data_IF_962993098872
#
_entry.id   IF_962993098872
#
_cell.length_a   1.000
_cell.length_b   1.000
_cell.length_c   1.000
_cell.angle_alpha   90.00
_cell.angle_beta   90.00
_cell.angle_gamma   90.00
#
_symmetry.space_group_name_H-M   'P 1'
#
loop_
_entity.id
_entity.type
_entity.pdbx_description
1 polymer ?
#
# COMPACT_ATOMS: atom_id res chain seq x y z
N UNK A 1 -6.32 -16.14 4.30
CA UNK A 1 -6.37 -14.72 4.45
C UNK A 1 -6.24 -14.64 3.47
N UNK A 2 -7.10 -13.18 2.64
CA UNK A 2 -7.11 -12.75 1.66
C UNK A 2 -6.94 -11.42 2.03
N UNK A 3 -6.89 -10.63 0.89
CA UNK A 3 -7.12 -8.94 1.09
C UNK A 3 -8.00 -8.22 1.91
N UNK A 4 -9.23 -8.81 1.27
CA UNK A 4 -10.47 -8.18 1.89
C UNK A 4 -10.79 -8.40 3.43
N UNK A 5 -9.71 -9.61 4.19
CA UNK A 5 -9.68 -9.84 5.72
C UNK A 5 -9.27 -8.67 6.30
N UNK A 6 -7.69 -8.19 5.51
CA UNK A 6 -6.98 -7.57 6.04
C UNK A 6 -7.82 -6.20 6.37
N UNK A 7 -8.16 -5.89 5.22
CA UNK A 7 -9.09 -4.52 5.03
C UNK A 7 -10.34 -4.52 5.98
N UNK A 8 -10.80 -5.77 6.40
CA UNK A 8 -12.24 -5.90 7.50
C UNK A 8 -11.62 -5.64 8.59
N UNK A 9 -10.21 -5.61 9.12
CA UNK A 9 -9.67 -5.52 10.34
C UNK A 9 -8.92 -3.86 10.53
N UNK A 10 -8.27 -3.98 9.38
CA UNK A 10 -7.16 -2.38 9.22
C UNK A 10 -8.33 -1.20 8.92
N UNK A 11 -9.20 -1.42 7.75
CA UNK A 11 -10.11 -0.16 7.57
C UNK A 11 -10.10 -0.18 6.01
N UNK A 12 -10.75 -0.09 5.35
CA UNK A 12 -10.76 0.57 4.00
C UNK A 12 -10.33 2.13 3.77
N UNK A 13 -10.21 2.44 4.64
CA UNK A 13 -9.53 4.24 3.86
C UNK A 13 -8.23 4.37 3.75
N UNK A 14 -8.19 5.09 2.35
CA UNK A 14 -6.96 5.51 1.19
C UNK A 14 -6.57 7.02 1.61
N UNK A 15 -5.63 7.46 1.94
CA UNK A 15 -4.80 8.77 1.53
C UNK A 15 -4.77 8.96 0.23
N UNK A 16 -5.39 9.75 -0.58
CA UNK A 16 -4.97 9.77 -2.03
C UNK A 16 -4.23 11.45 -2.54
N UNK A 17 -4.18 11.91 -3.26
CA UNK A 17 -3.94 12.84 -4.14
C UNK A 17 -3.91 13.23 -5.65
N UNK A 18 -4.31 13.94 -6.45
CA UNK A 18 -4.08 14.34 -7.63
C UNK A 18 -2.77 14.14 -8.52
N UNK A 19 -2.46 14.03 -9.59
CA UNK A 19 -1.22 13.96 -10.26
C UNK A 19 -0.62 15.56 -10.15
N UNK A 20 -1.20 16.47 -10.12
CA UNK A 20 -1.14 17.73 -10.17
C UNK A 20 -0.91 18.55 -9.10
N UNK A 21 -0.96 18.06 -7.80
CA UNK A 21 -0.68 18.38 -6.68
C UNK A 21 0.52 18.35 -6.35
N UNK A 22 1.16 19.32 -5.65
CA UNK A 22 2.53 19.60 -5.17
C UNK A 22 3.44 18.16 -4.63
N UNK A 23 4.77 18.27 -4.24
CA UNK A 23 5.46 17.37 -3.39
C UNK A 23 5.37 17.87 -2.02
N UNK A 24 5.46 19.16 -2.31
CA UNK A 24 5.38 19.48 -0.86
C UNK A 24 4.01 19.72 -0.36
N UNK A 25 2.41 19.39 -0.76
CA UNK A 25 1.37 18.99 -0.37
C UNK A 25 1.52 17.51 -0.32
N UNK A 26 1.98 16.56 -0.70
CA UNK A 26 2.43 15.15 -0.64
C UNK A 26 2.92 15.02 0.66
N UNK A 27 4.05 15.99 0.79
CA UNK A 27 4.85 15.45 2.14
C UNK A 27 4.05 15.99 3.42
N UNK A 28 3.27 16.97 3.31
CA UNK A 28 2.46 17.76 4.71
C UNK A 28 1.84 16.82 4.81
N UNK A 29 0.67 16.08 3.87
CA UNK A 29 -0.21 14.97 3.64
C UNK A 29 0.59 13.81 4.33
N UNK A 30 1.05 13.01 4.36
CA UNK A 30 2.18 12.53 4.43
C UNK A 30 2.74 12.57 6.43
N UNK A 31 3.26 13.51 6.28
CA UNK A 31 3.34 13.95 7.84
C UNK A 31 1.85 13.84 8.41
N UNK A 32 1.19 14.43 8.31
CA UNK A 32 -0.58 14.55 8.84
C UNK A 32 -0.77 13.32 9.34
N UNK A 33 -0.59 12.46 8.22
CA UNK A 33 -1.63 11.40 8.29
C UNK A 33 -1.00 9.77 8.70
N UNK A 34 0.47 10.29 9.17
CA UNK A 34 1.73 9.75 9.98
C UNK A 34 1.93 8.37 8.76
N UNK A 35 1.59 8.19 7.58
CA UNK A 35 1.62 7.63 6.82
C UNK A 35 2.98 7.06 5.97
N UNK A 36 3.55 6.18 5.86
CA UNK A 36 4.74 6.34 4.80
C UNK A 36 4.34 6.30 2.99
N UNK A 37 3.16 5.92 2.74
CA UNK A 37 3.12 6.45 1.09
C UNK A 37 1.43 7.39 0.87
N UNK A 38 1.63 7.29 -0.37
CA UNK A 38 0.25 7.97 -0.72
C UNK A 38 0.02 7.48 -2.13
N UNK A 39 -1.27 7.20 -2.42
CA UNK A 39 -1.92 6.44 -3.46
C UNK A 39 -2.20 7.90 -4.90
N UNK A 40 -1.58 7.80 -5.72
CA UNK A 40 -1.92 8.67 -6.50
C UNK A 40 -2.99 8.20 -8.09
N UNK A 41 -4.00 9.03 -7.65
CA UNK A 41 -5.12 8.78 -8.52
C UNK A 41 -5.69 9.93 -9.61
N UNK A 42 -6.40 9.06 -10.62
CA UNK A 42 -7.01 9.66 -11.56
C UNK A 42 -8.70 10.35 -10.88
N UNK A 43 -9.21 10.84 -11.50
CA UNK A 43 -10.89 11.78 -11.30
C UNK A 43 -11.79 10.41 -11.49
N UNK A 44 -11.29 8.94 -11.95
CA UNK A 44 -12.04 8.07 -11.60
C UNK A 44 -12.04 6.89 -10.47
N UNK A 45 -11.02 7.55 -10.01
CA UNK A 45 -10.40 6.94 -8.62
C UNK A 45 -9.71 5.74 -8.74
N UNK A 46 -8.80 5.94 -10.09
CA UNK A 46 -8.39 4.48 -10.66
C UNK A 46 -6.72 4.64 -9.89
N UNK A 47 -6.06 3.85 -9.20
CA UNK A 47 -4.74 3.93 -8.92
C UNK A 47 -3.68 4.20 -10.25
N UNK A 48 -2.62 5.23 -9.99
CA UNK A 48 -2.04 5.83 -11.04
C UNK A 48 -0.51 5.28 -10.74
N UNK A 49 -0.26 5.57 -9.39
CA UNK A 49 1.17 5.41 -8.83
C UNK A 49 0.90 5.03 -7.52
N UNK A 50 1.87 4.89 -6.55
CA UNK A 50 1.95 5.23 -5.24
C UNK A 50 3.36 6.02 -4.77
N UNK A 51 2.89 7.12 -4.65
CA UNK A 51 4.24 7.66 -3.97
C UNK A 51 4.89 7.84 -2.55
N UNK A 52 5.81 7.68 -2.03
CA UNK A 52 6.61 7.33 -0.70
C UNK A 52 7.28 8.56 -0.51
N UNK A 53 7.41 8.02 1.15
CA UNK A 53 8.29 9.04 1.87
C UNK A 53 10.12 8.59 1.11
N UNK A 54 10.40 7.75 0.43
CA UNK A 54 11.78 7.07 -0.17
C UNK A 54 11.44 7.80 -1.86
N UNK A 55 10.70 8.03 -2.50
CA UNK A 55 10.27 9.09 -3.61
C UNK A 55 10.59 10.36 -3.47
N UNK A 56 10.18 10.87 -2.44
CA UNK A 56 10.74 12.22 -2.20
C UNK A 56 12.28 12.84 -1.88
N UNK A 57 12.38 11.66 -0.83
CA UNK A 57 14.00 11.91 -0.21
C UNK A 57 15.15 11.32 -1.65
N UNK A 58 14.61 11.11 -2.48
CA UNK A 58 15.18 10.53 -3.73
C UNK A 58 15.18 12.09 -4.54
N UNK A 59 13.03 12.23 -4.73
CA UNK A 59 13.61 13.67 -5.71
C UNK A 59 14.31 14.72 -4.98
N UNK A 60 14.74 14.90 -3.68
CA UNK A 60 15.00 16.00 -2.57
C UNK A 60 16.72 16.02 -3.04
N UNK A 61 17.19 14.44 -3.00
CA UNK A 61 18.75 13.75 -3.63
C UNK A 61 19.16 14.17 -4.93
N UNK A 62 18.24 14.60 -5.92
CA UNK A 62 18.40 14.39 -7.46
C UNK A 62 18.13 16.23 -8.16
N UNK A 63 17.65 16.64 -7.19
CA UNK A 63 16.79 18.17 -7.50
C UNK A 63 16.60 19.10 -6.41
N UNK A 64 16.95 18.54 -5.48
CA UNK A 64 17.71 19.68 -4.15
C UNK A 64 16.19 20.20 -3.91
N UNK A 65 15.76 21.26 -3.19
CA UNK A 65 14.94 21.79 -2.37
C UNK A 65 13.36 22.21 -3.53
N UNK A 66 13.95 22.29 -4.66
CA UNK A 66 13.22 22.51 -6.16
C UNK A 66 12.15 21.48 -5.98
N UNK A 67 12.33 20.22 -5.83
CA UNK A 67 11.87 18.88 -6.16
C UNK A 67 10.12 19.56 -5.00
N UNK A 68 10.20 20.74 -4.50
CA UNK A 68 8.89 20.63 -3.42
C UNK A 68 7.79 21.34 -4.22
N UNK A 69 8.31 22.04 -5.28
CA UNK A 69 7.62 23.09 -6.14
C UNK A 69 7.20 22.08 -6.72
N UNK A 70 7.58 20.77 -7.94
CA UNK A 70 7.20 19.69 -9.09
C UNK A 70 5.82 19.56 -8.59
N UNK A 71 5.17 19.56 -9.13
CA UNK A 71 4.42 18.14 -9.35
C UNK A 71 4.41 17.19 -9.13
N UNK A 72 3.66 16.51 -8.14
CA UNK A 72 3.87 14.66 -8.36
C UNK A 72 3.79 13.77 -9.48
N UNK A 73 3.74 14.01 -10.52
CA UNK A 73 3.74 13.15 -11.48
C UNK A 73 5.33 13.31 -12.47
N UNK A 74 5.63 14.19 -11.55
CA UNK A 74 7.45 14.38 -12.07
C UNK A 74 7.96 13.37 -11.23
N UNK A 75 7.69 12.65 -10.40
CA UNK A 75 8.31 11.99 -9.62
C UNK A 75 7.76 10.49 -9.54
N UNK A 76 6.89 10.47 -10.01
CA UNK A 76 5.85 9.25 -9.74
C UNK A 76 6.23 8.20 -11.28
N UNK A 77 6.30 6.77 -10.84
CA UNK A 77 6.33 5.91 -12.15
C UNK A 77 5.36 5.89 -11.90
N UNK A 78 4.90 5.40 -13.30
CA UNK A 78 3.86 4.88 -14.14
C UNK A 78 3.49 3.68 -13.69
N UNK A 79 4.00 2.52 -13.39
CA UNK A 79 3.94 1.21 -13.40
C UNK A 79 3.43 0.99 -11.94
N UNK A 80 2.23 0.89 -11.61
CA UNK A 80 1.54 0.85 -10.30
C UNK A 80 1.14 -0.82 -10.34
N UNK A 81 1.65 -1.11 -9.51
CA UNK A 81 1.42 -2.45 -8.95
C UNK A 81 0.41 -2.80 -8.30
N UNK A 82 -0.98 -3.00 -8.30
CA UNK A 82 -2.34 -3.09 -7.46
C UNK A 82 -2.34 -4.48 -7.24
N UNK A 83 -3.34 -5.14 -6.44
CA UNK A 83 -3.82 -6.27 -5.83
C UNK A 83 -5.73 -6.07 -5.91
N UNK A 84 -6.20 -7.06 -5.98
CA UNK A 84 -7.81 -7.48 -5.39
C UNK A 84 -8.07 -7.86 -3.96
N UNK A 85 -9.34 -7.31 -3.84
CA UNK A 85 -10.01 -8.40 -2.52
C UNK A 85 -10.14 -9.40 -2.26
N UNK A 86 -9.94 -10.49 -3.23
CA UNK A 86 -10.03 -12.20 -3.19
C UNK A 86 -8.49 -12.26 -3.21
N UNK A 87 -7.64 -11.58 -3.71
CA UNK A 87 -5.80 -12.10 -3.73
C UNK A 87 -5.58 -12.64 -2.32
N UNK A 88 -5.05 -13.94 -2.29
CA UNK A 88 -4.54 -14.58 -1.49
C UNK A 88 -3.61 -13.59 -0.47
N UNK A 89 -3.20 -13.64 0.64
CA UNK A 89 -1.62 -12.83 1.59
C UNK A 89 -0.99 -13.73 1.44
N UNK A 90 -0.21 -14.57 0.76
CA UNK A 90 0.63 -15.04 -0.07
C UNK A 90 1.00 -14.79 -1.25
N UNK A 91 -0.04 -14.34 -1.90
CA UNK A 91 -0.10 -13.84 -3.76
C UNK A 91 0.62 -12.31 -3.41
N UNK A 92 0.08 -11.79 -2.37
CA UNK A 92 0.77 -10.42 -2.36
C UNK A 92 1.70 -10.02 -1.79
N UNK A 93 2.34 -11.21 -0.79
CA UNK A 93 3.50 -10.96 -0.54
C UNK A 93 4.73 -11.37 -1.46
N UNK A 94 4.16 -12.68 -2.08
CA UNK A 94 5.25 -12.49 -3.27
C UNK A 94 5.57 -11.13 -4.43
N UNK A 95 3.99 -10.82 -4.44
CA UNK A 95 4.03 -9.47 -5.38
C UNK A 95 5.04 -8.74 -5.06
N UNK A 96 4.81 -8.32 -3.25
CA UNK A 96 5.96 -7.54 -2.88
C UNK A 96 7.10 -7.41 -3.24
N UNK A 97 7.51 -9.07 -2.88
CA UNK A 97 8.96 -9.03 -2.93
C UNK A 97 9.58 -8.97 -4.67
N UNK A 98 8.51 -9.76 -5.36
CA UNK A 98 8.89 -10.13 -7.22
C UNK A 98 9.17 -8.38 -7.42
N UNK A 99 8.18 -7.44 -7.44
CA UNK A 99 8.21 -6.06 -7.28
C UNK A 99 8.85 -5.19 -6.68
N UNK A 100 9.58 -5.65 -5.63
CA UNK A 100 10.01 -4.46 -4.72
C UNK A 100 9.08 -3.46 -4.18
N UNK A 101 8.33 -3.33 -3.79
CA UNK A 101 7.29 -2.27 -3.66
C UNK A 101 6.63 -2.63 -2.22
N UNK A 102 6.04 -2.18 -0.88
CA UNK A 102 5.65 -1.70 0.24
C UNK A 102 4.73 -1.60 0.52
N UNK A 103 4.09 -1.25 -0.91
CA UNK A 103 2.43 -0.72 -0.48
C UNK A 103 1.93 -1.31 -2.06
N UNK A 104 0.81 -1.94 -2.08
CA UNK A 104 -0.31 -2.38 -2.92
C UNK A 104 -1.64 -1.36 -3.33
N UNK A 105 -2.31 -0.98 -3.80
CA UNK A 105 -3.55 -0.18 -3.58
C UNK A 105 -3.91 -1.29 -3.97
N UNK A 106 -5.51 -1.39 -3.35
CA UNK A 106 -6.55 -2.62 -4.00
C UNK A 106 -7.17 -1.78 -4.69
N UNK A 107 -7.62 -2.75 -5.73
CA UNK A 107 -8.73 -1.99 -6.69
C UNK A 107 -9.97 -3.55 -6.58
N UNK A 108 -10.86 -2.75 -7.02
CA UNK A 108 -12.42 -3.55 -6.94
C UNK A 108 -12.28 -3.90 -8.32
N UNK A 109 -13.51 -4.98 -8.90
CA UNK A 109 -13.59 -5.14 -10.06
C UNK A 109 -13.73 -4.03 -11.22
N UNK A 110 -14.05 -2.97 -10.94
CA UNK A 110 -14.33 -1.64 -11.53
C UNK A 110 -13.00 -1.37 -12.08
N UNK A 111 -11.53 -1.53 -11.11
CA UNK A 111 -10.53 -0.81 -11.21
C UNK A 111 -10.76 0.13 -10.50
N UNK A 112 -11.60 0.18 -9.53
CA UNK A 112 -11.24 1.22 -8.85
C UNK A 112 -10.26 1.14 -7.32
N UNK A 113 -9.84 2.43 -6.49
CA UNK A 113 -9.28 2.21 -5.55
C UNK A 113 -10.13 1.33 -4.59
N UNK A 114 -10.23 0.69 -3.31
CA UNK A 114 -10.93 0.46 -2.36
C UNK A 114 -9.91 -0.09 -1.06
N UNK A 115 -8.50 0.24 -1.12
CA UNK A 115 -8.13 -0.41 -0.14
C UNK A 115 -6.09 -0.05 -0.45
N UNK A 116 -5.44 -0.14 0.50
CA UNK A 116 -4.38 -0.20 0.15
C UNK A 116 -3.87 -1.48 1.58
N UNK A 117 -2.53 -2.12 0.97
CA UNK A 117 -1.81 -3.66 1.74
C UNK A 117 -0.28 -2.74 2.06
N UNK A 118 0.07 -2.62 3.08
CA UNK A 118 1.33 -2.47 3.57
C UNK A 118 2.16 -4.13 3.45
N UNK A 119 3.07 -3.71 3.27
CA UNK A 119 4.35 -4.70 4.07
C UNK A 119 4.38 -5.30 5.61
N UNK A 120 3.70 -4.32 6.50
CA UNK A 120 3.09 -4.10 7.99
C UNK A 120 1.99 -5.11 7.81
N UNK A 121 0.98 -5.07 7.10
CA UNK A 121 -0.06 -5.51 7.07
C UNK A 121 0.11 -6.77 7.16
N UNK A 122 1.07 -7.52 5.80
CA UNK A 122 1.16 -8.65 5.48
C UNK A 122 1.84 -9.21 6.23
N UNK A 123 2.89 -8.99 6.89
CA UNK A 123 3.64 -9.53 7.80
C UNK A 123 3.05 -10.19 9.55
N UNK A 124 1.61 -9.33 9.71
CA UNK A 124 1.22 -9.04 10.93
C UNK A 124 -0.31 -10.83 10.38
N UNK A 125 -0.41 -9.91 9.00
CA UNK A 125 -1.63 -11.16 8.66
C UNK A 125 -1.02 -12.48 9.19
N UNK A 126 0.48 -12.45 8.14
CA UNK A 126 1.09 -14.09 8.38
C UNK A 126 1.02 -14.54 10.05
N UNK A 127 1.59 -13.78 10.26
CA UNK A 127 1.67 -14.24 11.89
C UNK A 127 0.59 -14.39 12.65
N UNK A 128 -0.67 -14.09 12.36
CA UNK A 128 -2.06 -14.37 12.44
C UNK A 128 -2.56 -15.58 12.19
N UNK A 129 -1.93 -15.75 10.51
CA UNK A 129 -2.22 -17.25 10.39
C UNK A 129 -1.72 -18.14 10.94
N UNK A 130 -0.25 -18.07 10.99
CA UNK A 130 0.76 -18.95 12.19
C UNK A 130 0.13 -19.19 13.34
N UNK A 131 0.02 -18.46 14.41
CA UNK A 131 -0.74 -18.82 15.11
C UNK A 131 -1.81 -19.18 15.37
N UNK A 132 -2.58 -19.00 14.48
CA UNK A 132 -3.73 -19.83 14.49
C UNK A 132 -3.59 -20.92 13.98
N UNK A 133 -2.76 -21.69 13.68
CA UNK A 133 -2.42 -22.73 12.63
C UNK A 133 -1.30 -23.88 14.08
N UNK A 134 -1.16 -23.19 14.57
CA UNK A 134 -0.19 -23.77 15.86
C UNK A 134 -1.09 -23.77 16.96
N UNK A 135 -1.93 -23.01 17.16
CA UNK A 135 -3.20 -23.01 18.56
C UNK A 135 -3.99 -24.28 17.86
N UNK A 136 -4.47 -24.47 16.87
CA UNK A 136 -5.28 -25.59 16.19
C UNK A 136 -4.59 -27.07 16.33
N UNK A 137 -3.11 -27.10 16.10
CA UNK A 137 -2.36 -28.29 16.20
C UNK A 137 -2.09 -28.48 17.41
N UNK A 138 -1.55 -27.79 18.56
CA UNK A 138 -2.23 -27.92 20.33
C UNK A 138 -2.84 -28.18 19.97
N UNK A 139 -4.36 -27.71 19.82
CA UNK A 139 -5.86 -28.05 20.53
C UNK A 139 -5.88 -29.70 20.21
N UNK A 140 -5.13 -30.50 18.93
CA UNK A 140 -6.02 -31.32 18.33
C UNK A 140 -4.95 -32.27 19.38
N UNK A 141 -3.76 -31.98 19.40
CA UNK A 141 -2.51 -32.90 20.23
C UNK A 141 -3.50 -33.06 21.94
N UNK A 142 -4.00 -32.06 22.67
CA UNK A 142 -4.31 -32.44 23.72
C UNK A 142 -5.11 -33.02 23.80
N UNK A 143 -6.41 -33.18 22.58
CA UNK A 143 -7.74 -33.73 22.61
C UNK A 143 -7.49 -34.84 22.10
N UNK A 144 -6.08 -35.72 21.54
CA UNK A 144 -5.91 -37.24 20.89
C UNK A 144 -5.83 -37.77 22.13
#
# INVERSE_FOLDING_TARGET
>A
MKVEDILRTKGARVVTVGADETIADAAKLLMRERIGAIVVCDPQQRPRAVLSERDIVHGLSTHGAEVLHMPIDALMHIDVVTCGLQDSLLKVMAMMTDRRVRHLPVIDKDGRLCGIVSVGDAVKGRMEEIEAEASALRDYIATA
#
